data_IF_083820022056
#
_entry.id   IF_083820022056
#
_cell.length_a   1.000
_cell.length_b   1.000
_cell.length_c   1.000
_cell.angle_alpha   90.00
_cell.angle_beta   90.00
_cell.angle_gamma   90.00
#
_symmetry.space_group_name_H-M   'P 1'
#
loop_
_entity.id
_entity.type
_entity.pdbx_description
1 polymer ?
#
# COMPACT_ATOMS: atom_id res chain seq x y z
N UNK A 1 12.92 0.08 17.03
CA UNK A 1 13.36 -0.77 16.15
C UNK A 1 12.34 -2.03 16.02
N UNK A 2 11.41 -2.82 15.24
CA UNK A 2 10.03 -3.64 15.34
C UNK A 2 11.00 -4.98 15.46
N UNK A 3 10.58 -5.23 16.57
CA UNK A 3 11.13 -7.01 17.35
C UNK A 3 10.33 -7.95 16.47
N UNK A 4 11.02 -8.31 15.35
CA UNK A 4 10.86 -9.39 13.96
C UNK A 4 10.15 -10.55 14.64
N UNK A 5 9.99 -11.23 16.24
CA UNK A 5 9.57 -11.83 17.03
C UNK A 5 7.55 -11.64 16.98
N UNK A 6 7.34 -10.46 16.77
CA UNK A 6 6.20 -9.86 16.92
C UNK A 6 5.73 -10.10 15.50
N UNK A 7 6.05 -9.28 14.63
CA UNK A 7 5.21 -9.76 12.95
C UNK A 7 5.47 -10.63 13.03
N UNK A 8 5.83 -11.74 13.31
CA UNK A 8 5.92 -13.01 12.94
C UNK A 8 4.95 -14.39 13.80
N UNK A 9 4.40 -13.73 14.44
CA UNK A 9 3.58 -14.09 15.96
C UNK A 9 2.16 -13.45 15.39
N UNK A 10 2.29 -12.94 14.22
CA UNK A 10 0.92 -11.99 13.59
C UNK A 10 0.80 -12.69 12.78
N UNK A 11 1.92 -13.07 12.19
CA UNK A 11 1.89 -13.61 10.04
C UNK A 11 1.29 -15.20 10.55
N UNK A 12 1.84 -15.98 11.85
CA UNK A 12 1.22 -17.03 12.04
C UNK A 12 -0.44 -17.02 12.50
N UNK A 13 -0.91 -16.10 13.60
CA UNK A 13 -2.25 -16.01 13.50
C UNK A 13 -3.16 -15.54 11.97
N UNK A 14 -2.39 -15.24 11.19
CA UNK A 14 -3.11 -14.72 9.69
C UNK A 14 -3.04 -15.81 9.03
N UNK A 15 -2.98 -17.45 9.08
CA UNK A 15 -2.64 -18.28 8.32
C UNK A 15 -4.32 -18.82 7.83
N UNK A 16 -5.22 -18.62 8.96
CA UNK A 16 -6.36 -19.00 8.06
C UNK A 16 -7.01 -18.63 6.57
N UNK A 17 -6.58 -17.50 6.86
CA UNK A 17 -7.11 -16.10 5.76
C UNK A 17 -5.83 -16.16 4.43
N UNK A 18 -5.46 -17.07 4.46
CA UNK A 18 -3.64 -16.91 3.61
C UNK A 18 -4.28 -16.87 2.45
N UNK A 19 -5.32 -17.75 1.77
CA UNK A 19 -5.68 -17.52 0.22
C UNK A 19 -6.56 -15.85 -0.12
N UNK A 20 -6.69 -15.42 0.75
CA UNK A 20 -7.67 -13.79 0.42
C UNK A 20 -6.25 -13.08 0.48
N UNK A 21 -4.76 -13.44 1.32
CA UNK A 21 -3.99 -12.13 1.15
C UNK A 21 -2.88 -12.68 0.09
N UNK A 22 -2.70 -14.54 -0.50
CA UNK A 22 -2.42 -14.64 -1.64
C UNK A 22 -2.81 -14.08 -3.15
N UNK A 23 -4.22 -14.06 -2.69
CA UNK A 23 -5.19 -13.25 -4.08
C UNK A 23 -4.72 -11.92 -3.98
N UNK A 24 -4.64 -10.98 -3.14
CA UNK A 24 -4.72 -9.65 -2.81
C UNK A 24 -3.54 -9.45 -3.16
N UNK A 25 -2.47 -10.22 -3.38
CA UNK A 25 -1.01 -9.53 -3.29
C UNK A 25 -0.87 -10.39 -4.94
N UNK A 26 -0.83 -11.14 -5.12
CA UNK A 26 -0.90 -11.12 -6.60
C UNK A 26 -1.59 -10.41 -7.01
N UNK A 27 -2.73 -10.24 -7.23
CA UNK A 27 -3.67 -8.49 -7.44
C UNK A 27 -3.17 -7.54 -7.59
N UNK A 28 -2.40 -7.26 -6.64
CA UNK A 28 -1.24 -6.02 -6.14
C UNK A 28 -0.37 -6.14 -6.99
N UNK A 29 0.74 -7.10 -7.49
CA UNK A 29 1.47 -6.75 -8.12
C UNK A 29 1.15 -6.46 -10.20
N UNK A 30 0.11 -7.41 -9.75
CA UNK A 30 -0.41 -6.86 -11.41
C UNK A 30 -0.85 -5.09 -11.18
N UNK A 31 -1.38 -4.35 -10.57
CA UNK A 31 -1.82 -3.39 -10.38
C UNK A 31 -0.85 -2.50 -10.43
N UNK A 32 0.44 -2.83 -9.82
CA UNK A 32 1.72 -1.93 -9.53
C UNK A 32 2.50 -2.09 -10.90
N UNK A 33 2.28 -3.21 -11.74
CA UNK A 33 3.01 -3.13 -12.84
C UNK A 33 2.00 -2.40 -13.82
N UNK A 34 1.02 -1.88 -13.58
CA UNK A 34 -0.06 -1.36 -14.92
C UNK A 34 0.31 0.09 -14.59
N UNK A 35 0.88 0.43 -14.08
CA UNK A 35 0.98 1.86 -13.78
C UNK A 35 2.36 2.06 -14.76
N UNK A 36 3.48 1.70 -14.20
CA UNK A 36 4.35 1.66 -15.58
C UNK A 36 4.08 1.56 -16.85
N UNK A 37 3.61 0.55 -17.37
CA UNK A 37 2.44 0.24 -18.58
C UNK A 37 1.59 1.09 -19.34
N UNK A 38 1.16 1.35 -18.43
CA UNK A 38 0.01 2.81 -18.79
C UNK A 38 1.19 3.87 -19.35
N UNK A 39 2.38 3.86 -18.41
CA UNK A 39 3.30 5.44 -19.43
C UNK A 39 3.43 4.42 -20.65
N UNK A 40 4.19 3.21 -20.31
CA UNK A 40 4.71 3.08 -21.73
C UNK A 40 3.68 2.89 -23.41
N UNK A 41 2.51 2.32 -23.15
CA UNK A 41 1.34 2.49 -23.91
C UNK A 41 1.08 4.05 -24.65
N UNK A 42 0.81 4.80 -23.32
CA UNK A 42 1.13 6.20 -23.73
C UNK A 42 2.11 6.76 -24.25
N UNK A 43 2.98 6.47 -24.25
CA UNK A 43 4.42 7.22 -25.18
C UNK A 43 4.20 6.55 -26.54
N UNK A 44 3.82 5.39 -26.94
CA UNK A 44 3.40 4.55 -27.96
C UNK A 44 2.33 5.62 -28.99
N UNK A 45 1.38 5.76 -28.43
CA UNK A 45 0.46 6.74 -28.63
C UNK A 45 0.64 8.10 -28.95
N UNK A 46 1.30 8.66 -28.67
CA UNK A 46 2.25 10.17 -28.65
C UNK A 46 3.30 9.83 -30.20
N UNK A 47 3.55 8.75 -30.26
CA UNK A 47 4.54 8.37 -31.68
C UNK A 47 3.90 8.18 -32.50
N UNK A 48 2.37 7.64 -32.29
CA UNK A 48 1.69 7.32 -33.30
C UNK A 48 1.19 9.17 -33.95
N UNK A 49 1.06 9.67 -33.38
CA UNK A 49 0.43 11.06 -33.95
C UNK A 49 1.65 11.49 -35.07
N UNK A 50 3.44 11.34 -34.66
CA UNK A 50 3.96 11.64 -35.56
C UNK A 50 4.18 11.09 -37.07
N UNK A 51 3.26 9.83 -36.96
CA UNK A 51 3.02 9.16 -38.37
C UNK A 51 2.20 10.16 -39.34
N UNK A 52 2.70 10.54 -40.81
CA UNK A 52 2.49 11.40 -41.60
C UNK A 52 1.62 10.95 -42.22
N UNK A 53 0.75 9.62 -42.77
CA UNK A 53 -0.06 9.54 -43.54
C UNK A 53 -1.06 9.04 -42.43
N UNK A 54 -1.88 9.54 -42.88
CA UNK A 54 -2.85 10.25 -41.75
C UNK A 54 -4.48 8.15 -41.99
N UNK A 55 -4.25 7.98 -42.82
CA UNK A 55 -4.39 6.29 -42.61
C UNK A 55 -4.14 5.42 -41.69
N UNK A 56 -2.59 5.60 -41.96
CA UNK A 56 -1.62 4.49 -40.70
C UNK A 56 -1.92 5.26 -39.16
N UNK A 57 -1.70 6.91 -39.06
CA UNK A 57 -2.27 7.22 -37.76
C UNK A 57 -3.18 7.09 -37.49
N UNK A 58 -4.91 6.94 -37.71
CA UNK A 58 -5.99 6.64 -37.17
C UNK A 58 -5.89 5.67 -36.78
N UNK A 59 -5.21 4.30 -37.49
CA UNK A 59 -5.67 2.87 -37.14
C UNK A 59 -4.59 2.96 -36.49
N UNK A 60 -3.34 3.33 -35.76
CA UNK A 60 -2.47 3.07 -34.60
C UNK A 60 -2.71 3.92 -33.36
N UNK A 61 -3.68 4.89 -33.77
CA UNK A 61 -4.09 5.68 -32.62
C UNK A 61 -5.38 4.32 -31.99
N UNK A 62 -6.13 4.01 -32.76
CA UNK A 62 -7.38 3.39 -32.76
C UNK A 62 -7.08 1.83 -31.38
N UNK A 63 -5.78 1.26 -32.22
CA UNK A 63 -5.04 -0.12 -31.37
C UNK A 63 -4.83 0.98 -30.15
N UNK A 64 -3.81 2.07 -29.95
CA UNK A 64 -3.40 2.45 -28.65
C UNK A 64 -4.59 2.88 -27.67
N UNK A 65 -5.68 3.20 -28.19
CA UNK A 65 -7.03 3.31 -27.39
C UNK A 65 -7.26 1.75 -26.72
N UNK A 66 -7.41 0.86 -27.70
CA UNK A 66 -7.87 -0.02 -27.19
C UNK A 66 -7.72 -0.65 -26.53
N UNK A 67 -5.78 -1.07 -26.30
CA UNK A 67 -4.97 -1.16 -25.36
C UNK A 67 -5.51 -0.35 -24.30
N UNK A 68 -5.13 0.22 -24.07
CA UNK A 68 -5.05 0.89 -23.33
C UNK A 68 -6.65 0.96 -22.08
N UNK A 69 -8.00 0.93 -22.97
CA UNK A 69 -9.37 0.61 -22.35
C UNK A 69 -9.07 -0.72 -21.42
N UNK A 70 -8.82 -2.02 -22.53
CA UNK A 70 -8.16 -2.85 -21.52
C UNK A 70 -7.36 -3.07 -20.98
N UNK A 71 -6.45 -2.13 -20.47
CA UNK A 71 -5.86 -2.32 -19.39
C UNK A 71 -6.39 -1.50 -18.13
N UNK A 72 -7.04 -0.32 -18.76
CA UNK A 72 -8.06 0.44 -17.40
C UNK A 72 -8.60 -0.45 -17.22
N UNK A 73 -9.87 -1.58 -18.12
CA UNK A 73 -10.71 -2.51 -16.91
C UNK A 73 -9.70 -3.50 -16.46
N UNK A 74 -8.94 -4.18 -16.83
CA UNK A 74 -7.60 -4.81 -16.06
C UNK A 74 -7.48 -4.80 -14.99
N UNK A 75 -6.94 -3.22 -15.15
CA UNK A 75 -6.19 -2.68 -13.80
C UNK A 75 -7.37 -2.04 -12.94
N UNK A 76 -8.73 -2.08 -12.90
CA UNK A 76 -9.67 -1.71 -12.66
C UNK A 76 -10.41 -3.47 -11.29
N UNK A 77 -10.48 -4.30 -12.36
CA UNK A 77 -10.60 -5.38 -11.54
C UNK A 77 -9.37 -5.74 -10.65
N UNK A 78 -8.62 -5.88 -10.72
CA UNK A 78 -7.21 -6.06 -10.14
C UNK A 78 -7.09 -5.02 -8.92
N UNK A 79 -7.67 -3.60 -9.28
CA UNK A 79 -7.77 -2.59 -7.52
C UNK A 79 -8.85 -3.59 -6.97
N UNK A 80 -9.66 -4.12 -7.58
CA UNK A 80 -10.92 -4.55 -6.66
C UNK A 80 -10.65 -5.70 -5.75
N UNK A 81 -10.08 -6.51 -6.49
CA UNK A 81 -9.69 -7.72 -6.07
C UNK A 81 -8.45 -7.14 -4.48
N UNK A 82 -7.65 -7.06 -5.56
CA UNK A 82 -6.68 -6.19 -4.09
C UNK A 82 -7.50 -5.63 -2.51
N UNK A 83 -8.37 -4.52 -3.07
CA UNK A 83 -8.79 -4.19 -1.81
C UNK A 83 -10.14 -4.80 -0.80
N UNK A 84 -10.45 -5.92 -1.84
CA UNK A 84 -11.31 -6.78 -0.88
C UNK A 84 -10.77 -7.80 -0.21
N UNK A 85 -9.76 -8.51 -0.53
CA UNK A 85 -8.82 -9.32 -0.22
C UNK A 85 -8.01 -8.84 1.10
N UNK A 86 -7.58 -7.99 0.88
CA UNK A 86 -6.47 -7.16 2.26
C UNK A 86 -7.54 -6.63 3.29
N UNK A 87 -8.47 -6.34 3.02
CA UNK A 87 -9.91 -5.62 3.81
C UNK A 87 -10.25 -6.48 4.32
N UNK A 88 -10.81 -7.94 3.94
CA UNK A 88 -11.45 -8.97 4.53
C UNK A 88 -10.23 -9.51 5.46
N UNK A 89 -9.38 -9.71 5.04
CA UNK A 89 -8.14 -10.02 5.56
C UNK A 89 -7.79 -9.41 6.89
N UNK A 90 -7.68 -8.23 7.30
CA UNK A 90 -7.71 -7.43 7.89
C UNK A 90 -8.71 -7.45 9.01
N UNK A 91 -9.98 -7.69 8.51
CA UNK A 91 -11.13 -7.37 9.43
C UNK A 91 -10.99 -8.63 10.57
N UNK A 92 -11.00 -9.70 9.79
CA UNK A 92 -10.79 -10.90 10.52
C UNK A 92 -10.01 -11.09 11.48
N UNK A 93 -8.40 -10.73 11.09
CA UNK A 93 -7.77 -10.69 11.76
C UNK A 93 -7.94 -9.47 13.34
N UNK A 94 -8.54 -8.59 13.26
CA UNK A 94 -8.37 -7.55 14.09
C UNK A 94 -9.66 -8.17 15.17
N UNK A 95 -11.19 -9.02 14.45
CA UNK A 95 -11.66 -9.30 15.12
C UNK A 95 -11.30 -10.74 16.19
N UNK A 96 -10.18 -11.24 15.24
CA UNK A 96 -9.69 -12.66 16.00
C UNK A 96 -9.21 -11.83 17.39
N UNK A 97 -8.37 -11.08 17.31
CA UNK A 97 -7.22 -10.15 17.78
C UNK A 97 -8.41 -9.83 19.42
N UNK A 98 -9.23 -9.04 19.10
CA UNK A 98 -9.86 -8.66 20.07
C UNK A 98 -10.71 -10.08 20.82
N UNK A 99 -10.98 -10.80 20.15
CA UNK A 99 -11.78 -11.90 20.84
C UNK A 99 -10.71 -12.57 22.01
N UNK A 100 -9.44 -12.62 21.40
CA UNK A 100 -8.37 -13.11 22.10
C UNK A 100 -7.90 -12.27 23.12
N UNK A 101 -7.88 -11.24 23.44
CA UNK A 101 -7.27 -10.42 24.10
C UNK A 101 -9.30 -9.82 25.26
N UNK A 102 -9.73 -9.77 24.71
CA UNK A 102 -11.01 -10.02 25.65
C UNK A 102 -11.16 -11.21 26.73
N UNK A 103 -10.87 -11.90 25.88
CA UNK A 103 -11.03 -13.53 27.12
C UNK A 103 -9.44 -13.67 27.57
N UNK A 104 -8.45 -13.05 27.29
CA UNK A 104 -7.49 -12.64 28.26
C UNK A 104 -7.44 -12.26 29.64
N UNK A 105 -8.07 -10.57 29.12
CA UNK A 105 -8.56 -9.86 30.36
C UNK A 105 -9.57 -10.29 31.29
N UNK A 106 -10.63 -11.19 30.68
CA UNK A 106 -11.62 -11.81 31.59
C UNK A 106 -10.94 -13.02 32.12
N UNK A 107 -10.06 -13.79 31.85
CA UNK A 107 -9.03 -14.56 32.98
C UNK A 107 -8.09 -13.64 34.41
N UNK A 108 -7.85 -12.58 34.15
CA UNK A 108 -6.95 -11.83 35.08
C UNK A 108 -7.42 -11.75 36.75
N UNK A 109 -6.42 -11.76 37.67
CA UNK A 109 -7.34 -11.98 39.02
C UNK A 109 -7.62 -10.38 39.45
N UNK A 110 -8.90 -10.30 40.18
CA UNK A 110 -9.23 -9.06 40.92
C UNK A 110 -8.11 -8.01 40.92
N UNK A 111 -7.22 -7.93 41.68
CA UNK A 111 -6.17 -7.30 42.00
C UNK A 111 -5.45 -6.53 40.49
N UNK A 112 -5.59 -7.45 39.71
CA UNK A 112 -5.15 -6.84 38.24
C UNK A 112 -5.87 -5.34 38.13
N UNK A 113 -7.14 -5.00 38.48
CA UNK A 113 -8.04 -3.85 38.03
C UNK A 113 -8.27 -2.98 38.98
N UNK A 114 -7.69 -3.09 40.28
CA UNK A 114 -7.23 -2.29 41.14
C UNK A 114 -6.06 -1.69 40.94
N UNK A 115 -5.37 -1.39 39.99
CA UNK A 115 -4.71 -0.66 39.03
C UNK A 115 -5.18 0.41 38.26
N UNK A 116 -4.98 1.70 38.54
CA UNK A 116 -5.38 3.29 37.65
C UNK A 116 -5.44 2.50 36.11
N UNK A 117 -3.81 1.89 36.03
CA UNK A 117 -3.68 2.10 34.43
C UNK A 117 -4.70 0.87 33.85
N UNK A 118 -5.11 -0.31 34.49
CA UNK A 118 -5.52 -1.11 33.90
C UNK A 118 -7.07 -1.33 34.31
N UNK A 119 -7.78 -0.17 34.79
CA UNK A 119 -9.30 0.22 34.93
C UNK A 119 -10.08 -0.27 33.67
N UNK A 120 -11.17 -0.80 33.88
CA UNK A 120 -11.57 -1.66 32.25
C UNK A 120 -12.09 -0.37 31.03
N UNK A 121 -12.44 0.70 31.64
CA UNK A 121 -12.36 1.72 30.47
C UNK A 121 -10.58 1.77 29.63
N UNK A 122 -9.93 2.24 30.86
CA UNK A 122 -8.53 2.25 30.07
C UNK A 122 -7.93 1.04 29.23
N UNK A 123 -8.40 -0.46 29.72
CA UNK A 123 -8.60 -1.38 28.74
C UNK A 123 -8.96 -1.78 27.56
N UNK A 124 -10.34 -1.09 27.46
CA UNK A 124 -10.84 -1.57 25.85
C UNK A 124 -10.31 -0.04 25.95
N UNK A 125 -10.41 0.83 25.62
CA UNK A 125 -9.39 1.95 24.95
C UNK A 125 -8.41 1.88 24.29
N UNK A 126 -7.45 1.01 25.13
CA UNK A 126 -6.18 0.43 25.14
C UNK A 126 -6.60 -0.79 23.75
N UNK A 127 -7.10 -1.76 23.86
CA UNK A 127 -8.23 -2.99 22.75
C UNK A 127 -8.25 -2.02 21.82
N UNK A 128 -9.42 -1.49 21.67
CA UNK A 128 -9.94 -0.56 20.74
C UNK A 128 -8.46 -0.08 19.79
N UNK A 129 -7.99 0.86 20.48
CA UNK A 129 -6.57 2.07 19.68
C UNK A 129 -5.51 0.57 19.17
N UNK A 130 -5.28 -0.43 19.91
CA UNK A 130 -4.20 -1.54 19.06
C UNK A 130 -5.04 -2.12 17.76
N UNK A 131 -6.03 -2.85 18.29
CA UNK A 131 -6.88 -3.55 17.34
C UNK A 131 -6.88 -2.30 15.55
N UNK A 132 -6.59 -1.25 16.03
CA UNK A 132 -7.52 -0.70 14.73
C UNK A 132 -6.13 0.08 14.16
N UNK A 133 -4.61 -0.22 15.11
CA UNK A 133 -4.02 0.74 14.62
C UNK A 133 -2.76 -0.56 13.83
N UNK A 134 -3.62 -2.19 14.20
CA UNK A 134 -2.88 -3.28 13.65
C UNK A 134 -3.58 -3.73 12.20
N UNK A 135 -5.28 -3.06 12.37
CA UNK A 135 -5.46 -3.40 11.27
C UNK A 135 -5.01 -2.55 10.15
N UNK A 136 -5.13 -1.39 10.52
CA UNK A 136 -4.10 -0.18 9.53
C UNK A 136 -2.82 -0.38 9.49
N UNK A 137 -1.88 -1.69 9.88
CA UNK A 137 -0.92 -2.17 9.44
C UNK A 137 -0.84 -3.28 8.56
N UNK A 138 -1.88 -4.31 9.06
CA UNK A 138 -1.73 -5.83 8.42
C UNK A 138 -2.80 -5.99 7.44
N UNK A 139 -3.68 -5.29 7.61
CA UNK A 139 -4.54 -5.07 6.02
C UNK A 139 -3.61 -4.26 4.76
N UNK A 140 -4.83 -3.26 4.32
CA UNK A 140 -4.17 -2.68 2.85
C UNK A 140 -3.26 -2.24 2.78
N UNK A 141 -2.39 -1.63 3.65
CA UNK A 141 -0.97 -0.92 4.20
C UNK A 141 -0.03 -2.14 3.60
N UNK A 142 0.36 -3.42 3.80
CA UNK A 142 0.70 -4.35 2.71
C UNK A 142 0.54 -4.34 1.31
N UNK A 143 -0.56 -3.97 0.82
CA UNK A 143 -0.91 -4.28 -0.58
C UNK A 143 -0.34 -3.18 -1.03
N UNK A 144 -0.44 -2.10 -0.22
CA UNK A 144 0.11 -0.62 -0.69
C UNK A 144 1.53 -1.00 -1.54
N UNK A 145 2.63 -1.63 -0.16
CA UNK A 145 3.84 -1.61 -0.23
C UNK A 145 4.07 -2.76 -1.49
N UNK A 146 3.21 -4.05 -1.50
CA UNK A 146 3.78 -4.86 -2.49
C UNK A 146 3.33 -4.69 -4.39
N UNK A 147 2.76 -3.46 -3.99
CA UNK A 147 2.39 -2.63 -5.13
C UNK A 147 3.14 -1.59 -5.47
N UNK A 148 3.72 -0.60 -4.28
CA UNK A 148 5.14 -0.06 -4.95
C UNK A 148 6.37 -0.81 -5.20
N UNK A 149 6.79 -1.93 -5.15
CA UNK A 149 7.41 -2.81 -5.19
C UNK A 149 7.17 -3.29 -6.60
N UNK A 150 6.45 -3.81 -7.03
CA UNK A 150 6.12 -4.33 -7.90
C UNK A 150 5.96 -2.64 -9.25
N UNK A 151 5.58 -1.87 -9.03
CA UNK A 151 5.84 -0.75 -9.86
C UNK A 151 6.88 -0.44 -10.30
N UNK A 152 7.86 -0.26 -8.81
CA UNK A 152 9.27 0.48 -9.05
C UNK A 152 9.97 -0.85 -10.02
N UNK A 153 10.16 -1.80 -10.23
CA UNK A 153 10.49 -3.28 -10.40
C UNK A 153 10.50 -3.18 -11.80
N UNK A 154 8.80 -2.84 -11.94
CA UNK A 154 8.35 -2.93 -13.37
C UNK A 154 8.71 -1.66 -14.22
N UNK A 155 8.75 -0.66 -13.67
CA UNK A 155 9.16 0.55 -14.06
C UNK A 155 10.82 0.88 -14.75
N UNK A 156 11.62 0.31 -13.48
CA UNK A 156 13.21 0.18 -14.06
C UNK A 156 13.79 -0.85 -15.09
N UNK A 157 12.45 -2.08 -15.11
CA UNK A 157 12.82 -3.24 -15.90
C UNK A 157 12.50 -2.36 -17.75
N UNK A 158 11.05 -1.34 -17.63
CA UNK A 158 10.61 -0.79 -19.30
C UNK A 158 12.03 0.08 -19.49
N UNK A 159 11.93 0.94 -18.17
CA UNK A 159 13.12 1.74 -18.55
C UNK A 159 14.69 1.93 -19.09
N UNK A 160 15.04 0.66 -18.41
CA UNK A 160 16.54 -0.03 -18.64
C UNK A 160 16.10 -0.62 -20.50
N UNK A 161 15.47 -1.09 -20.71
CA UNK A 161 15.37 -2.04 -21.84
C UNK A 161 15.18 -1.22 -23.11
N UNK A 162 14.22 0.61 -22.36
CA UNK A 162 14.06 1.63 -23.71
C UNK A 162 15.20 2.02 -23.78
N UNK A 163 15.74 3.04 -22.87
CA UNK A 163 17.47 3.78 -23.04
C UNK A 163 18.04 3.42 -21.88
N UNK A 164 18.98 2.61 -21.72
CA UNK A 164 20.23 2.46 -20.43
C UNK A 164 20.58 3.66 -20.29
N UNK A 165 20.91 4.60 -20.86
CA UNK A 165 21.76 5.94 -20.82
C UNK A 165 21.35 6.84 -20.53
N UNK A 166 19.76 7.00 -20.86
CA UNK A 166 18.74 7.91 -20.17
C UNK A 166 18.29 7.53 -19.12
N UNK A 167 18.10 6.25 -18.31
CA UNK A 167 17.65 5.97 -17.42
C UNK A 167 19.24 6.06 -16.31
N UNK A 168 20.09 5.75 -16.42
CA UNK A 168 21.39 6.09 -15.68
C UNK A 168 21.00 7.78 -14.91
N UNK A 169 20.84 8.43 -16.49
CA UNK A 169 21.14 10.04 -15.67
C UNK A 169 19.59 10.48 -14.78
N UNK A 170 18.69 9.47 -15.16
CA UNK A 170 17.31 9.91 -14.00
C UNK A 170 17.45 9.20 -12.89
N UNK A 171 17.99 8.26 -12.71
CA UNK A 171 17.90 7.44 -11.59
C UNK A 171 19.28 8.28 -10.96
N UNK A 172 20.17 8.89 -11.22
CA UNK A 172 21.23 9.85 -10.27
C UNK A 172 20.20 11.44 -9.79
N UNK A 173 19.24 11.13 -10.08
CA UNK A 173 18.16 12.84 -9.69
C UNK A 173 17.43 11.82 -8.38
N UNK A 174 16.65 10.54 -8.72
CA UNK A 174 15.55 9.77 -7.84
C UNK A 174 16.31 10.24 -6.61
N UNK A 175 17.27 9.95 -5.80
CA UNK A 175 17.75 10.08 -4.49
C UNK A 175 17.61 11.37 -4.32
N UNK A 176 17.88 12.44 -4.80
CA UNK A 176 17.53 13.64 -4.57
C UNK A 176 15.53 13.90 -4.03
N UNK A 177 15.01 13.54 -5.13
CA UNK A 177 13.49 13.48 -4.97
C UNK A 177 12.95 12.97 -3.47
N UNK A 178 13.76 11.67 -3.32
CA UNK A 178 13.42 10.94 -2.13
C UNK A 178 14.25 11.78 -0.55
N UNK A 179 14.81 12.56 -0.47
CA UNK A 179 15.58 13.52 0.30
C UNK A 179 14.47 14.64 0.59
N UNK A 180 14.17 15.28 -0.86
CA UNK A 180 13.35 16.35 -0.68
C UNK A 180 11.89 15.77 0.16
N UNK A 181 11.32 14.75 -0.05
CA UNK A 181 10.41 14.00 0.37
C UNK A 181 10.09 13.64 1.76
N UNK A 182 11.54 13.41 2.11
CA UNK A 182 11.64 13.06 4.02
C UNK A 182 11.96 14.36 4.36
N UNK A 183 12.38 15.46 3.48
CA UNK A 183 12.82 16.95 4.53
C UNK A 183 11.26 17.69 4.72
N UNK A 184 10.93 17.47 4.07
CA UNK A 184 9.30 17.53 3.47
C UNK A 184 8.56 17.10 5.15
N UNK A 185 8.51 15.98 4.85
CA UNK A 185 7.69 15.17 6.13
C UNK A 185 8.01 15.51 7.22
N UNK A 186 9.50 15.55 7.58
CA UNK A 186 9.59 16.37 8.67
C UNK A 186 9.60 17.49 9.17
N UNK A 187 9.12 18.60 7.94
CA UNK A 187 8.63 19.94 8.44
C UNK A 187 7.22 20.08 8.71
N UNK A 188 6.79 18.99 8.49
CA UNK A 188 4.81 19.34 8.63
C UNK A 188 4.62 18.49 9.60
N UNK A 189 5.58 17.32 10.39
CA UNK A 189 5.26 17.04 11.64
C UNK A 189 5.84 18.53 12.94
N UNK A 190 6.70 18.68 12.61
CA UNK A 190 7.53 19.78 13.20
C UNK A 190 6.11 20.80 13.38
N UNK A 191 5.53 21.07 11.86
CA UNK A 191 4.26 22.09 12.20
C UNK A 191 3.27 21.16 12.80
N UNK A 192 2.54 20.64 12.73
CA UNK A 192 1.45 19.81 13.74
C UNK A 192 2.32 19.66 15.27
N UNK A 193 3.22 19.12 15.62
CA UNK A 193 3.53 19.17 16.50
C UNK A 193 3.44 20.90 17.80
N UNK A 194 3.84 21.91 16.73
CA UNK A 194 3.44 23.54 16.77
C UNK A 194 2.09 23.99 17.19
N UNK A 195 1.22 23.82 16.10
CA UNK A 195 0.06 23.57 16.38
C UNK A 195 -1.03 22.86 17.27
N UNK A 196 -0.36 21.68 17.71
CA UNK A 196 -0.93 20.98 18.97
C UNK A 196 -0.90 21.91 20.47
N UNK A 197 0.39 22.22 20.48
CA UNK A 197 0.88 22.73 21.81
C UNK A 197 -0.02 24.90 21.76
N UNK A 198 -0.07 25.03 20.49
CA UNK A 198 -0.58 26.27 20.36
C UNK A 198 -2.22 26.38 20.51
N UNK A 199 -3.03 25.56 20.66
CA UNK A 199 -4.09 24.96 20.76
C UNK A 199 -4.38 24.62 22.08
N UNK A 200 -3.38 24.75 23.49
CA UNK A 200 -3.44 24.11 24.59
C UNK A 200 -3.26 25.93 25.55
N UNK A 201 -3.23 27.00 24.53
CA UNK A 201 -2.97 28.27 25.18
C UNK A 201 -4.15 28.70 24.28
#
# INVERSE_FOLDING_TARGET
FFHVPFLYKISKLNIPELHWILLGTIASLILGATQPIFGLTLSKMFGAFAESDLNKQKYLVLISAIIHFCIGIGGGIAQFLTSVGFAKSGEELTMRMRKMTFSAMLRQEISYFDYESNSTGALITRLSKDASALKGLTGVRIGIIFQAISAVITALIISFLSSWKLTLVVSCFSPLIIFTNKFQGQNKRKTTELTDETSFI
#
